data_IF_180114041754
#
_entry.id   IF_180114041754
#
_cell.length_a   1.000
_cell.length_b   1.000
_cell.length_c   1.000
_cell.angle_alpha   90.00
_cell.angle_beta   90.00
_cell.angle_gamma   90.00
#
_symmetry.space_group_name_H-M   'P 1'
#
loop_
_entity.id
_entity.type
_entity.pdbx_description
1 polymer ?
#
# COMPACT_ATOMS: atom_id res chain seq x y z
N UNK A 1 -0.71 -14.77 -7.06
CA UNK A 1 -2.33 -14.46 -7.13
C UNK A 1 -2.03 -12.80 -6.71
N UNK A 2 -2.63 -12.13 -7.84
CA UNK A 2 -2.70 -10.63 -8.10
C UNK A 2 -3.07 -10.14 -6.96
N UNK A 3 -3.44 -9.24 -6.08
CA UNK A 3 -4.03 -9.04 -5.07
C UNK A 3 -4.70 -7.52 -5.49
N UNK A 4 -6.42 -7.23 -5.89
CA UNK A 4 -6.83 -6.24 -6.41
C UNK A 4 -6.70 -5.21 -5.14
N UNK A 5 -6.63 -3.99 -5.26
CA UNK A 5 -6.63 -3.21 -4.53
C UNK A 5 -7.30 -1.59 -4.86
N UNK A 6 -7.72 -1.05 -4.04
CA UNK A 6 -7.81 0.30 -4.32
C UNK A 6 -6.92 1.44 -3.73
N UNK A 7 -6.49 2.37 -4.15
CA UNK A 7 -5.56 3.44 -3.94
C UNK A 7 -6.03 4.40 -3.88
N UNK A 8 -6.01 5.64 -2.54
CA UNK A 8 -6.87 6.73 -2.13
C UNK A 8 -8.28 6.33 -2.36
N UNK A 9 -8.82 5.01 -1.13
CA UNK A 9 -10.44 5.41 -1.42
C UNK A 9 -11.02 6.17 -0.88
N UNK A 10 -12.25 6.24 -1.42
CA UNK A 10 -13.13 7.81 -0.97
C UNK A 10 -12.61 9.03 -1.25
N UNK A 11 -11.93 9.04 -1.96
CA UNK A 11 -10.95 10.50 -2.70
C UNK A 11 -11.58 10.63 -3.88
N UNK A 12 -11.12 12.04 -4.52
CA UNK A 12 -11.40 11.87 -6.18
C UNK A 12 -9.98 11.36 -6.61
N UNK A 13 -8.95 10.82 -5.90
CA UNK A 13 -7.70 10.21 -6.36
C UNK A 13 -7.93 8.44 -6.26
N UNK A 14 -8.86 8.39 -6.25
CA UNK A 14 -9.50 6.79 -6.10
C UNK A 14 -9.12 6.01 -7.51
N UNK A 15 -7.90 4.99 -7.31
CA UNK A 15 -7.61 4.31 -8.39
C UNK A 15 -7.98 2.94 -7.97
N UNK A 16 -8.09 1.82 -9.09
CA UNK A 16 -8.55 0.55 -8.85
C UNK A 16 -7.08 0.17 -9.64
N UNK A 17 -6.46 -0.82 -8.79
CA UNK A 17 -5.02 -1.72 -9.69
C UNK A 17 -5.20 -2.94 -8.64
N UNK A 18 -3.76 -3.36 -9.01
CA UNK A 18 -3.29 -5.10 -9.12
C UNK A 18 -1.54 -4.43 -8.21
N UNK A 19 -1.50 -4.88 -6.84
CA UNK A 19 -0.37 -5.22 -5.99
C UNK A 19 0.66 -6.37 -7.04
N UNK A 20 1.24 -5.45 -7.24
CA UNK A 20 2.75 -6.06 -8.52
C UNK A 20 3.91 -6.62 -7.70
N UNK A 21 3.90 -5.17 -6.41
CA UNK A 21 5.46 -5.66 -5.50
C UNK A 21 4.82 -5.41 -4.18
N UNK A 22 4.73 -6.10 -2.96
CA UNK A 22 5.11 -5.90 -1.74
C UNK A 22 6.37 -5.36 -0.98
N UNK A 23 6.46 -3.81 -0.91
CA UNK A 23 7.93 -3.56 -0.17
C UNK A 23 7.96 -3.49 1.49
N UNK A 24 6.42 -4.37 1.87
CA UNK A 24 6.68 -4.79 3.39
C UNK A 24 7.83 -5.22 4.30
N UNK A 25 8.59 -6.18 3.53
CA UNK A 25 9.69 -7.00 3.88
C UNK A 25 11.05 -5.70 3.79
N UNK A 26 10.95 -4.65 2.85
CA UNK A 26 11.73 -3.73 2.24
C UNK A 26 11.79 -2.71 3.79
N UNK A 27 10.89 -2.39 4.55
CA UNK A 27 10.53 -1.47 5.46
C UNK A 27 11.55 -1.99 6.84
N UNK A 28 12.82 -2.11 6.37
CA UNK A 28 13.71 -2.03 7.55
C UNK A 28 13.41 -1.93 8.51
N UNK A 29 13.57 -2.98 10.03
CA UNK A 29 14.47 -2.25 10.97
C UNK A 29 12.98 -0.85 11.29
N UNK A 30 12.20 -1.04 12.41
CA UNK A 30 11.73 -0.26 12.89
C UNK A 30 12.74 0.70 13.76
N UNK A 31 12.56 2.28 13.54
CA UNK A 31 13.74 2.78 14.32
C UNK A 31 13.37 3.72 15.69
N UNK A 32 14.00 2.55 16.37
CA UNK A 32 13.53 3.06 18.07
C UNK A 32 14.26 4.25 18.14
N UNK A 33 13.74 5.31 18.73
CA UNK A 33 14.43 6.20 19.17
C UNK A 33 14.22 6.50 20.46
N UNK A 34 15.02 6.00 21.20
CA UNK A 34 15.30 6.72 23.11
C UNK A 34 14.03 6.12 23.51
N UNK A 35 13.76 4.91 23.31
CA UNK A 35 12.72 3.87 23.70
C UNK A 35 11.22 3.79 23.82
N UNK A 36 11.14 4.83 22.59
CA UNK A 36 9.81 5.31 22.57
C UNK A 36 9.08 4.92 20.66
N UNK A 37 8.39 3.89 20.62
CA UNK A 37 8.29 3.53 19.50
C UNK A 37 7.08 4.44 18.82
N UNK A 38 8.11 5.66 17.77
CA UNK A 38 7.58 6.77 17.08
C UNK A 38 6.56 6.04 16.12
N UNK A 39 7.13 5.90 15.30
CA UNK A 39 6.48 5.00 14.08
C UNK A 39 6.34 3.97 13.83
N UNK A 40 5.38 3.17 13.38
CA UNK A 40 5.78 1.79 12.76
C UNK A 40 6.05 1.67 11.28
N UNK A 41 7.24 0.51 11.09
CA UNK A 41 7.53 0.59 9.65
C UNK A 41 6.18 0.90 8.55
N UNK A 42 6.18 1.71 7.65
CA UNK A 42 4.65 2.35 6.89
C UNK A 42 5.86 1.51 5.89
N UNK A 43 4.48 0.33 5.51
CA UNK A 43 4.27 -0.77 4.62
C UNK A 43 3.93 0.00 3.25
N UNK A 44 4.97 -0.03 2.30
CA UNK A 44 4.75 0.19 0.99
C UNK A 44 4.55 -0.62 0.23
N UNK A 45 3.45 -0.38 -1.26
CA UNK A 45 3.00 -1.46 -2.18
C UNK A 45 3.31 -0.52 -3.58
N UNK A 46 3.86 -1.48 -4.57
CA UNK A 46 3.74 -0.58 -6.12
C UNK A 46 2.63 -1.50 -6.62
N UNK A 47 1.51 -0.51 -6.78
CA UNK A 47 0.13 -0.76 -7.46
C UNK A 47 0.31 -0.32 -8.71
N UNK A 48 -0.14 -1.93 -9.87
CA UNK A 48 -0.18 -1.18 -11.20
C UNK A 48 -1.52 -0.95 -11.29
N UNK A 49 -1.71 0.63 -11.60
CA UNK A 49 -3.00 0.64 -11.89
C UNK A 49 -3.78 0.78 -13.44
N UNK A 50 -5.09 0.16 -13.45
CA UNK A 50 -5.86 -0.38 -14.51
C UNK A 50 -5.60 1.15 -15.65
N UNK A 51 -6.13 2.58 -15.22
CA UNK A 51 -5.40 3.27 -15.83
C UNK A 51 -4.35 3.56 -16.44
N UNK A 52 -3.59 2.23 -16.62
CA UNK A 52 -1.92 2.65 -16.90
C UNK A 52 -1.08 3.17 -16.27
N UNK A 53 -0.39 2.55 -15.77
CA UNK A 53 0.71 3.49 -14.45
C UNK A 53 1.09 2.51 -13.47
N UNK A 54 2.14 2.69 -12.77
CA UNK A 54 2.86 2.37 -11.16
C UNK A 54 2.80 3.46 -10.50
N UNK A 55 2.32 3.10 -9.51
CA UNK A 55 1.81 4.19 -8.00
C UNK A 55 2.32 3.62 -7.08
N UNK A 56 3.47 4.26 -5.81
CA UNK A 56 3.64 4.02 -4.37
C UNK A 56 2.63 4.25 -3.56
N UNK A 57 2.34 3.67 -2.53
CA UNK A 57 1.12 3.93 -1.77
C UNK A 57 1.79 3.19 -0.56
N UNK A 58 1.91 4.20 0.80
CA UNK A 58 1.71 3.42 2.05
C UNK A 58 0.46 2.90 2.56
N UNK A 59 0.66 1.86 3.38
CA UNK A 59 -0.57 1.27 3.86
C UNK A 59 -1.64 1.69 4.26
N UNK A 60 -1.92 2.89 4.43
CA UNK A 60 -2.80 4.05 4.81
C UNK A 60 -3.78 4.34 3.89
N UNK A 61 -3.19 3.91 2.96
CA UNK A 61 -3.37 4.55 1.54
C UNK A 61 -3.88 3.81 0.73
N UNK A 62 -4.28 2.39 0.73
CA UNK A 62 -4.34 1.19 -0.22
C UNK A 62 -5.53 0.36 0.56
N UNK A 63 -6.22 -0.55 0.10
CA UNK A 63 -7.14 -1.34 0.73
C UNK A 63 -7.31 -2.07 -0.13
N UNK A 64 -7.52 -3.60 0.28
CA UNK A 64 -7.91 -4.71 -0.48
C UNK A 64 -9.03 -4.42 -0.89
N UNK A 65 -9.56 -4.60 -2.91
CA UNK A 65 -10.59 -5.02 -2.75
C UNK A 65 -11.57 -6.26 -2.32
N UNK A 66 -12.45 -6.40 -1.79
CA UNK A 66 -12.87 -7.39 -1.23
C UNK A 66 -13.57 -7.72 -2.94
N UNK A 67 -12.96 -9.17 -2.88
CA UNK A 67 -13.45 -10.15 -3.82
C UNK A 67 -15.00 -10.72 -3.65
N UNK A 68 -15.86 -9.83 -5.14
CA UNK A 68 -17.16 -10.68 -4.76
C UNK A 68 -16.98 -11.86 -4.39
N UNK A 69 -17.56 -12.50 -3.78
CA UNK A 69 -17.72 -14.25 -3.43
C UNK A 69 -18.55 -14.88 -4.37
#
# INVERSE_FOLDING_TARGET
MDTRVIVYPGTDKELHGVVVEDFADLAGTAVEIAGERIVGPARRYAVNVDEGGLVFVDDDSIVTEAQPA
#
